data_IF_136220330635
#
_entry.id   IF_136220330635
#
_cell.length_a   1.000
_cell.length_b   1.000
_cell.length_c   1.000
_cell.angle_alpha   90.00
_cell.angle_beta   90.00
_cell.angle_gamma   90.00
#
_symmetry.space_group_name_H-M   'P 1'
#
loop_
_entity.id
_entity.type
_entity.pdbx_description
1 polymer ?
#
# COMPACT_ATOMS: atom_id res chain seq x y z
N UNK A 1 35.43 8.50 -22.98
CA UNK A 1 35.96 8.91 -21.24
C UNK A 1 35.79 10.13 -20.79
N UNK A 2 34.90 10.32 -19.79
CA UNK A 2 34.56 11.32 -19.14
C UNK A 2 34.45 12.85 -19.72
N UNK A 3 33.67 13.61 -19.79
CA UNK A 3 32.98 14.81 -18.95
C UNK A 3 31.66 15.00 -18.82
N UNK A 4 31.38 14.17 -18.20
CA UNK A 4 30.25 14.32 -16.84
C UNK A 4 30.25 15.39 -15.89
N UNK A 5 29.47 16.71 -16.17
CA UNK A 5 29.61 18.24 -15.45
C UNK A 5 28.39 18.20 -15.24
N UNK A 6 27.31 17.44 -15.66
CA UNK A 6 25.87 17.67 -15.23
C UNK A 6 25.41 18.63 -13.90
N UNK A 7 25.55 19.73 -14.20
CA UNK A 7 25.14 20.73 -12.92
C UNK A 7 23.64 21.46 -13.06
N UNK A 8 23.26 20.99 -14.23
CA UNK A 8 21.85 21.38 -14.69
C UNK A 8 20.80 20.70 -14.84
N UNK A 9 20.88 19.58 -14.75
CA UNK A 9 19.88 18.53 -14.54
C UNK A 9 19.10 17.99 -13.23
N UNK A 10 19.58 18.34 -12.28
CA UNK A 10 19.35 17.45 -10.87
C UNK A 10 18.48 18.43 -10.58
N UNK A 11 17.83 19.45 -11.04
CA UNK A 11 16.68 20.01 -10.62
C UNK A 11 15.41 19.96 -11.33
N UNK A 12 15.45 18.95 -12.77
CA UNK A 12 14.51 18.91 -13.20
C UNK A 12 13.89 17.44 -13.30
N UNK A 13 14.40 16.34 -12.75
CA UNK A 13 14.72 14.76 -13.71
C UNK A 13 14.55 13.60 -12.84
N UNK A 14 14.85 13.97 -10.90
CA UNK A 14 15.34 13.51 -9.47
C UNK A 14 14.21 13.96 -8.40
N UNK A 15 13.18 15.26 -9.00
CA UNK A 15 12.50 14.85 -7.54
C UNK A 15 11.32 14.91 -8.46
N UNK A 16 10.95 14.54 -9.68
CA UNK A 16 9.62 14.44 -10.13
C UNK A 16 9.32 12.42 -10.33
N UNK A 17 10.77 12.32 -9.86
CA UNK A 17 10.17 10.55 -9.20
C UNK A 17 9.64 10.99 -7.95
N UNK A 18 8.66 11.35 -7.94
CA UNK A 18 7.84 11.27 -6.26
C UNK A 18 7.67 9.69 -5.92
N UNK A 19 8.48 10.09 -4.48
CA UNK A 19 7.69 8.78 -4.00
C UNK A 19 6.79 7.48 -4.08
N UNK A 20 7.29 6.58 -5.18
CA UNK A 20 6.17 5.57 -5.73
C UNK A 20 5.72 5.06 -4.18
N UNK A 21 4.60 5.91 -4.15
CA UNK A 21 3.87 5.39 -3.00
C UNK A 21 3.10 4.04 -3.79
N UNK A 22 3.67 2.81 -3.82
CA UNK A 22 3.75 1.72 -4.45
C UNK A 22 2.41 1.51 -3.59
N UNK A 23 1.04 1.94 -4.46
CA UNK A 23 -0.46 1.49 -4.04
C UNK A 23 -0.23 -0.28 -4.13
N UNK A 24 0.43 -1.18 -4.04
CA UNK A 24 0.42 -2.31 -4.35
C UNK A 24 1.29 -3.00 -2.94
N UNK A 25 1.31 -4.61 -3.21
CA UNK A 25 1.40 -5.10 -1.97
C UNK A 25 2.72 -5.42 -1.46
N UNK A 26 4.02 -4.89 -2.27
CA UNK A 26 5.03 -4.82 -1.41
C UNK A 26 5.46 -3.22 -1.04
N UNK A 27 4.83 -2.64 -0.68
CA UNK A 27 4.36 -1.32 0.25
C UNK A 27 3.83 -1.54 0.94
N UNK A 28 2.42 -1.34 1.09
CA UNK A 28 1.33 -1.25 1.66
C UNK A 28 0.98 -2.79 2.23
N UNK A 29 1.51 -3.27 3.40
CA UNK A 29 1.17 -4.73 3.96
C UNK A 29 -0.58 -4.69 4.25
N UNK A 30 -1.41 -5.45 3.66
CA UNK A 30 -2.52 -6.06 4.67
C UNK A 30 -2.74 -6.65 6.45
N UNK A 31 -3.09 -6.36 7.11
CA UNK A 31 -2.63 -6.58 8.12
C UNK A 31 -3.75 -8.15 8.85
N UNK A 32 -3.13 -8.44 10.19
CA UNK A 32 -4.36 -9.36 10.56
C UNK A 32 -4.23 -11.01 9.38
N UNK A 33 -3.23 -11.31 8.78
CA UNK A 33 -3.36 -12.25 7.82
C UNK A 33 -4.34 -11.79 6.78
N UNK A 34 -4.65 -10.61 6.31
CA UNK A 34 -5.31 -10.85 4.80
C UNK A 34 -4.23 -10.91 3.49
N UNK A 35 -5.06 -11.08 3.06
CA UNK A 35 -4.57 -11.34 1.39
C UNK A 35 -4.75 -10.14 0.58
N UNK A 36 -2.96 -9.23 0.51
CA UNK A 36 -2.86 -8.56 -0.64
C UNK A 36 -3.39 -8.92 -2.16
N UNK A 37 -4.29 -7.42 -2.57
CA UNK A 37 -4.45 -8.20 -4.30
C UNK A 37 -4.25 -6.61 -4.65
N UNK A 38 -3.31 -6.62 -5.62
CA UNK A 38 -2.97 -5.53 -6.49
C UNK A 38 -3.96 -5.44 -8.31
N UNK A 39 -4.85 -4.14 -8.34
CA UNK A 39 -5.14 -4.25 -9.26
C UNK A 39 -5.02 -2.98 -10.23
N UNK A 40 -4.22 -3.09 -11.53
CA UNK A 40 -3.46 -1.81 -12.19
C UNK A 40 -2.84 -1.01 -11.13
N UNK A 41 -3.11 -0.15 -10.72
CA UNK A 41 -2.77 1.01 -10.01
C UNK A 41 -3.05 1.06 -8.99
N UNK A 42 -4.09 0.33 -8.29
CA UNK A 42 -4.41 0.36 -7.03
C UNK A 42 -4.09 -1.33 -6.10
N UNK A 43 -3.80 -0.71 -4.76
CA UNK A 43 -4.23 -2.46 -4.11
C UNK A 43 -5.71 -2.71 -3.22
N UNK A 44 -5.94 -3.58 -3.08
CA UNK A 44 -7.15 -4.05 -2.05
C UNK A 44 -6.89 -5.01 -0.90
N UNK A 45 -7.02 -4.86 0.01
CA UNK A 45 -7.44 -6.12 1.09
C UNK A 45 -7.97 -6.77 1.37
N UNK A 46 -8.03 -8.26 0.86
CA UNK A 46 -9.46 -8.86 1.31
C UNK A 46 -9.29 -9.44 3.00
N UNK A 47 -10.13 -8.90 3.86
CA UNK A 47 -10.14 -8.56 5.15
C UNK A 47 -10.64 -9.74 5.80
N UNK A 48 -9.53 -11.23 6.66
CA UNK A 48 -10.02 -12.11 6.95
C UNK A 48 -11.40 -11.82 7.95
N UNK A 49 -12.84 -12.86 8.36
CA UNK A 49 -13.26 -12.48 9.22
C UNK A 49 -13.24 -12.01 10.53
N UNK A 50 -14.02 -10.88 10.96
CA UNK A 50 -13.98 -10.20 11.83
C UNK A 50 -12.78 -8.58 12.16
N UNK A 51 -12.33 -8.55 10.66
CA UNK A 51 -11.67 -7.14 10.44
C UNK A 51 -12.03 -6.69 9.49
N UNK A 52 -11.72 -5.04 9.54
CA UNK A 52 -12.32 -4.26 8.66
C UNK A 52 -11.24 -2.86 8.60
N UNK A 53 -11.60 -2.07 8.20
CA UNK A 53 -10.46 -0.96 7.19
C UNK A 53 -9.77 -1.54 6.20
N UNK A 54 -8.92 -0.30 5.63
CA UNK A 54 -8.53 0.21 4.14
C UNK A 54 -7.24 -1.39 4.50
N UNK A 55 -6.43 -1.44 5.01
CA UNK A 55 -5.59 -2.79 5.47
C UNK A 55 -5.84 -3.74 6.57
N UNK A 56 -7.24 -3.75 6.90
CA UNK A 56 -7.67 -4.87 7.88
C UNK A 56 -7.00 -4.47 9.35
N UNK A 57 -6.97 -3.35 10.01
CA UNK A 57 -5.72 -3.05 10.79
C UNK A 57 -6.85 -3.01 11.89
N UNK A 58 -8.47 -2.78 11.52
CA UNK A 58 -9.28 -2.76 12.78
C UNK A 58 -10.07 -4.27 12.77
N UNK A 59 -10.32 -4.37 14.46
CA UNK A 59 -11.22 -5.67 14.28
C UNK A 59 -12.51 -5.56 14.98
N UNK A 60 -13.51 -6.39 13.95
CA UNK A 60 -14.90 -5.53 13.84
C UNK A 60 -15.09 -6.58 15.00
N UNK A 61 -15.83 -5.58 15.75
CA UNK A 61 -16.69 -5.54 16.54
C UNK A 61 -17.76 -6.00 17.13
N UNK A 62 -18.60 -5.77 16.05
CA UNK A 62 -19.73 -5.83 15.34
C UNK A 62 -19.89 -7.19 14.90
N UNK A 63 -19.65 -7.62 14.32
CA UNK A 63 -19.21 -9.42 13.97
C UNK A 63 -19.40 -10.45 14.74
N UNK A 64 -18.76 -9.95 16.42
CA UNK A 64 -18.89 -11.23 17.39
C UNK A 64 -20.16 -10.60 17.59
N UNK A 65 -21.22 -10.25 17.61
CA UNK A 65 -22.26 -10.13 17.87
C UNK A 65 -23.81 -10.56 17.11
N UNK A 66 -23.06 -10.47 15.65
CA UNK A 66 -23.81 -11.63 14.56
C UNK A 66 -23.37 -13.15 15.00
N UNK A 67 -22.10 -13.43 15.12
CA UNK A 67 -21.75 -14.72 15.26
C UNK A 67 -22.23 -15.42 16.41
N UNK A 68 -22.56 -14.97 17.97
CA UNK A 68 -22.45 -15.42 19.29
C UNK A 68 -23.98 -15.62 19.83
N UNK A 69 -25.27 -14.74 18.61
CA UNK A 69 -25.89 -15.37 18.85
C UNK A 69 -27.31 -15.18 20.32
#
# INVERSE_FOLDING_TARGET
MKLILALALVCSVSMVTMAEEAFDCTITPCMNGASCLTAGDEFYCACPLYYIGDRCETKDSWILDDIQG
#
